data_IF_243670819431
#
_entry.id   IF_243670819431
#
_cell.length_a   1.000
_cell.length_b   1.000
_cell.length_c   1.000
_cell.angle_alpha   90.00
_cell.angle_beta   90.00
_cell.angle_gamma   90.00
#
_symmetry.space_group_name_H-M   'P 1'
#
loop_
_entity.id
_entity.type
_entity.pdbx_description
1 polymer ?
#
# COMPACT_ATOMS: atom_id res chain seq x y z
N UNK A 1 3.20 -14.86 11.84
CA UNK A 1 4.01 -13.38 12.81
C UNK A 1 2.75 -12.40 11.79
N UNK A 2 2.23 -11.44 12.87
CA UNK A 2 1.76 -10.67 12.15
C UNK A 2 1.79 -9.43 12.39
N UNK A 3 2.92 -8.76 11.28
CA UNK A 3 3.30 -7.16 11.15
C UNK A 3 3.61 -6.93 9.95
N UNK A 4 3.42 -5.83 9.56
CA UNK A 4 3.92 -5.22 7.97
C UNK A 4 5.75 -4.54 9.10
N UNK A 5 6.68 -5.27 7.72
CA UNK A 5 8.14 -4.50 8.05
C UNK A 5 8.07 -3.18 8.41
N UNK A 6 8.95 -2.58 8.67
CA UNK A 6 9.07 -1.03 8.79
C UNK A 6 9.14 -0.82 7.59
N UNK A 7 10.21 -1.15 6.43
CA UNK A 7 10.09 -1.23 5.36
C UNK A 7 8.49 -0.69 4.61
N UNK A 8 7.52 -1.78 4.72
CA UNK A 8 6.58 -1.83 4.40
C UNK A 8 5.08 -0.59 5.22
N UNK A 9 5.81 -0.36 6.17
CA UNK A 9 4.78 0.65 6.72
C UNK A 9 5.97 2.05 6.25
N UNK A 10 6.39 2.42 5.95
CA UNK A 10 7.29 3.85 5.32
C UNK A 10 6.96 3.76 4.14
N UNK A 11 6.80 2.59 3.20
CA UNK A 11 6.83 2.93 1.87
C UNK A 11 5.22 3.09 1.63
N UNK A 12 4.35 2.72 2.34
CA UNK A 12 2.65 3.24 2.69
C UNK A 12 2.70 4.49 2.90
N UNK A 13 3.73 5.10 4.17
CA UNK A 13 3.59 6.30 4.97
C UNK A 13 3.91 7.41 3.46
N UNK A 14 4.94 7.01 3.09
CA UNK A 14 5.50 7.67 1.87
C UNK A 14 3.96 7.86 0.42
N UNK A 15 3.44 7.15 0.43
CA UNK A 15 2.54 7.13 -0.65
C UNK A 15 1.69 7.33 -0.19
N UNK A 16 1.01 7.66 1.08
CA UNK A 16 0.14 8.56 1.47
C UNK A 16 0.50 10.20 1.36
N UNK A 17 1.58 10.74 1.88
CA UNK A 17 1.80 11.77 1.67
C UNK A 17 2.05 12.21 -0.05
N UNK A 18 2.41 11.63 -0.58
CA UNK A 18 2.40 11.67 -2.48
C UNK A 18 1.25 12.21 -3.40
N UNK A 19 -0.11 12.37 -2.89
CA UNK A 19 -1.49 12.49 -3.23
C UNK A 19 -0.39 12.80 -4.78
N UNK A 20 -1.52 12.75 -5.58
CA UNK A 20 -2.33 11.71 -6.05
C UNK A 20 -2.11 9.86 -5.73
N UNK A 21 -0.99 9.79 -5.47
CA UNK A 21 0.40 8.54 -5.85
C UNK A 21 -0.96 7.20 -5.20
N UNK A 22 -0.64 5.90 -6.00
CA UNK A 22 -1.18 4.58 -5.18
C UNK A 22 -0.10 3.66 -5.64
N UNK A 23 -0.17 2.52 -4.46
CA UNK A 23 1.02 1.83 -4.74
C UNK A 23 0.23 0.37 -5.44
N UNK A 24 0.76 -0.13 -6.41
CA UNK A 24 0.84 -1.13 -7.23
C UNK A 24 1.94 -2.10 -7.07
N UNK A 25 1.41 -3.25 -6.17
CA UNK A 25 2.15 -4.94 -6.02
C UNK A 25 1.96 -5.65 -6.68
N UNK A 26 2.35 -6.86 -6.85
CA UNK A 26 2.46 -8.20 -6.59
C UNK A 26 2.06 -9.47 -5.71
N UNK A 27 2.14 -8.63 -4.37
CA UNK A 27 2.11 -9.07 -2.86
C UNK A 27 0.96 -8.71 -2.40
N UNK A 28 -0.03 -10.03 -2.86
CA UNK A 28 -1.34 -10.32 -2.12
C UNK A 28 -1.72 -9.86 -0.81
N UNK A 29 -0.72 -9.92 0.36
CA UNK A 29 -0.81 -9.78 1.47
C UNK A 29 -0.62 -8.11 1.75
N UNK A 30 0.65 -7.71 0.88
CA UNK A 30 0.59 -6.53 1.12
C UNK A 30 -0.52 -5.44 0.33
N UNK A 31 -0.70 -5.82 -0.66
CA UNK A 31 -1.73 -5.62 -1.32
C UNK A 31 -3.19 -5.23 -0.66
N UNK A 32 -3.49 -6.37 0.35
CA UNK A 32 -5.07 -5.97 0.80
C UNK A 32 -4.25 -4.82 1.85
N UNK A 33 -3.39 -4.48 2.84
CA UNK A 33 -3.51 -3.31 3.40
C UNK A 33 -3.04 -2.09 3.09
N UNK A 34 -2.83 -2.39 1.84
CA UNK A 34 -2.59 -0.83 0.90
C UNK A 34 -4.26 -0.35 0.28
N UNK A 35 -5.15 -1.47 0.73
CA UNK A 35 -6.36 -1.31 -0.13
C UNK A 35 -7.69 -0.67 1.03
N UNK A 36 -7.10 -1.73 2.20
CA UNK A 36 -7.59 -0.84 3.86
C UNK A 36 -7.27 0.43 4.38
N UNK A 37 -6.00 1.28 3.64
CA UNK A 37 -6.09 2.27 3.74
C UNK A 37 -6.25 3.87 2.69
N UNK A 38 -6.54 3.08 1.52
CA UNK A 38 -7.29 3.71 0.01
C UNK A 38 -5.64 3.93 -0.87
N UNK A 39 -5.04 3.35 -0.54
CA UNK A 39 -3.82 3.41 -1.21
C UNK A 39 -3.41 2.39 -1.89
N UNK A 40 -4.08 1.56 -2.47
CA UNK A 40 -3.45 0.74 -3.42
C UNK A 40 -4.52 0.60 -4.81
N UNK A 41 -3.25 0.72 -6.14
CA UNK A 41 -4.07 0.90 -7.58
C UNK A 41 -4.71 -0.15 -7.72
N UNK A 42 -6.11 0.48 -8.19
CA UNK A 42 -6.39 -0.44 -8.87
C UNK A 42 -6.93 -0.12 -10.32
N UNK A 43 -6.39 -1.47 -11.24
CA UNK A 43 -6.04 -1.41 -12.45
C UNK A 43 -7.36 -1.12 -13.32
N UNK A 44 -8.55 -1.29 -12.47
CA UNK A 44 -10.01 -1.44 -13.33
C UNK A 44 -10.45 -0.42 -13.20
N UNK A 45 -10.34 0.77 -12.28
CA UNK A 45 -10.92 2.22 -12.21
C UNK A 45 -10.22 3.71 -13.26
#
# INVERSE_FOLDING_TARGET
>A
RRGIGYIDAHLLAATQLAIPAKLWTRDRRFATIAQMLNLAYDPIT
#
